data_IF_706904707608
#
_entry.id   IF_706904707608
#
_cell.length_a   1.000
_cell.length_b   1.000
_cell.length_c   1.000
_cell.angle_alpha   90.00
_cell.angle_beta   90.00
_cell.angle_gamma   90.00
#
_symmetry.space_group_name_H-M   'P 1'
#
loop_
_entity.id
_entity.type
_entity.pdbx_description
1 polymer ?
#
# COMPACT_ATOMS: atom_id res chain seq x y z
N UNK A 1 -7.74 6.52 13.99
CA UNK A 1 -6.65 6.93 14.29
C UNK A 1 -7.45 8.80 15.13
N UNK A 2 -7.41 8.62 16.27
CA UNK A 2 -7.84 9.92 17.22
C UNK A 2 -7.00 10.45 16.84
N UNK A 3 -6.60 11.97 16.84
CA UNK A 3 -5.85 12.85 16.74
C UNK A 3 -6.32 13.89 17.89
N UNK A 4 -5.53 13.70 19.23
CA UNK A 4 -5.59 14.48 19.98
C UNK A 4 -5.14 16.36 19.56
N UNK A 5 -4.54 16.46 18.37
CA UNK A 5 -4.44 17.97 18.36
C UNK A 5 -4.28 17.50 16.05
N UNK A 6 -5.31 17.83 16.08
CA UNK A 6 -5.93 18.35 14.87
C UNK A 6 -6.42 19.39 14.52
N UNK A 7 -5.73 19.85 13.30
CA UNK A 7 -6.14 21.16 12.67
C UNK A 7 -7.50 21.61 12.73
N UNK A 8 -8.05 23.22 13.56
CA UNK A 8 -9.30 23.55 13.37
C UNK A 8 -10.24 23.58 12.36
N UNK A 9 -11.49 22.58 11.70
CA UNK A 9 -12.62 22.03 10.79
C UNK A 9 -12.00 21.13 9.92
N UNK A 10 -10.67 19.97 10.40
CA UNK A 10 -11.07 18.67 10.12
C UNK A 10 -11.75 17.69 10.32
N UNK A 11 -12.14 16.76 9.50
CA UNK A 11 -13.27 16.00 10.15
C UNK A 11 -11.94 14.64 10.41
N UNK A 12 -12.51 13.97 11.09
CA UNK A 12 -11.59 13.10 11.30
C UNK A 12 -12.06 11.79 10.54
N UNK A 13 -11.59 11.09 10.13
CA UNK A 13 -11.85 9.49 8.97
C UNK A 13 -12.51 8.62 10.19
N UNK A 14 -14.09 8.51 9.39
CA UNK A 14 -15.06 7.59 10.18
C UNK A 14 -15.99 8.63 11.55
N UNK A 15 -16.07 9.72 11.32
CA UNK A 15 -16.10 10.52 12.46
C UNK A 15 -17.90 10.50 12.02
N UNK A 16 -18.28 10.59 10.75
CA UNK A 16 -19.31 10.74 9.86
C UNK A 16 -19.74 9.41 9.07
N UNK A 17 -19.22 8.64 9.39
CA UNK A 17 -19.74 7.28 8.90
C UNK A 17 -21.05 6.59 9.72
N UNK A 18 -21.86 6.19 8.72
CA UNK A 18 -22.53 4.86 9.05
C UNK A 18 -22.62 3.91 9.62
N UNK A 19 -22.12 3.53 10.83
CA UNK A 19 -21.55 2.13 11.26
C UNK A 19 -22.89 1.06 11.45
N UNK A 20 -24.14 1.64 10.95
CA UNK A 20 -24.74 0.21 10.75
C UNK A 20 -25.11 -0.22 9.33
N UNK A 21 -24.03 0.57 8.22
CA UNK A 21 -23.60 -0.15 7.29
C UNK A 21 -22.59 -1.28 7.07
N UNK A 22 -22.11 -2.20 6.34
CA UNK A 22 -21.49 -2.80 6.38
C UNK A 22 -20.46 -1.82 4.93
N UNK A 23 -21.27 -1.10 3.95
CA UNK A 23 -20.78 -0.37 3.01
C UNK A 23 -21.47 1.02 2.79
N UNK A 24 -21.04 2.26 2.87
CA UNK A 24 -22.11 3.42 2.25
C UNK A 24 -20.77 3.77 1.59
N UNK A 25 -21.44 4.61 0.57
CA UNK A 25 -20.88 5.69 -0.50
C UNK A 25 -19.81 6.60 0.12
N UNK A 26 -20.53 6.74 1.57
CA UNK A 26 -20.26 8.14 1.82
C UNK A 26 -19.31 7.60 3.50
N UNK A 27 -19.13 6.63 3.49
CA UNK A 27 -17.87 6.41 4.55
C UNK A 27 -16.86 6.47 4.35
N UNK A 28 -16.02 6.51 5.12
CA UNK A 28 -14.41 6.50 5.17
C UNK A 28 -14.06 4.87 5.24
N UNK A 29 -14.96 4.21 6.25
CA UNK A 29 -14.38 2.81 6.47
C UNK A 29 -15.66 1.55 5.89
N UNK A 30 -14.97 0.53 5.47
CA UNK A 30 -15.96 -0.78 5.97
C UNK A 30 -16.00 -0.94 7.04
N UNK A 31 -17.53 -1.11 7.40
CA UNK A 31 -18.05 -1.61 8.92
C UNK A 31 -18.31 -3.67 8.81
N UNK A 32 -18.21 -3.94 10.11
CA UNK A 32 -19.02 -5.08 10.21
C UNK A 32 -19.71 -4.92 10.92
N UNK A 33 -21.38 -4.32 11.11
CA UNK A 33 -21.98 -4.12 12.03
C UNK A 33 -22.33 -5.23 12.75
N UNK A 34 -22.63 -4.45 14.00
CA UNK A 34 -23.15 -4.91 15.19
C UNK A 34 -21.97 -5.82 15.74
N UNK A 35 -21.14 -5.79 15.50
CA UNK A 35 -19.50 -7.15 15.81
C UNK A 35 -19.27 -6.06 16.37
N UNK A 36 -18.33 -6.41 17.28
CA UNK A 36 -17.11 -6.01 18.22
C UNK A 36 -15.74 -7.06 18.07
N UNK A 37 -14.82 -5.97 17.20
CA UNK A 37 -13.49 -5.97 17.12
C UNK A 37 -13.24 -7.25 17.99
N UNK A 38 -12.36 -8.44 17.50
CA UNK A 38 -11.59 -9.31 18.80
C UNK A 38 -10.12 -9.46 18.02
N UNK A 39 -9.37 -9.39 18.71
CA UNK A 39 -8.18 -9.53 18.93
C UNK A 39 -7.53 -10.95 18.59
N UNK A 40 -6.78 -11.38 17.57
CA UNK A 40 -6.25 -12.49 17.09
C UNK A 40 -5.61 -13.30 18.51
N UNK A 41 -5.41 -13.99 18.62
CA UNK A 41 -5.40 -14.82 20.03
C UNK A 41 -3.32 -15.08 20.04
N UNK A 42 -3.03 -14.99 21.12
CA UNK A 42 -1.66 -14.79 20.74
C UNK A 42 -0.95 -13.17 20.78
N UNK A 43 -1.95 -12.94 20.59
CA UNK A 43 -0.97 -11.04 20.47
C UNK A 43 -1.50 -10.31 21.72
N UNK A 44 -0.34 -9.68 22.08
CA UNK A 44 -0.56 -8.58 23.38
C UNK A 44 -0.93 -7.14 22.44
N UNK A 45 -2.46 -7.20 22.11
CA UNK A 45 -2.89 -5.71 21.98
C UNK A 45 -3.37 -4.90 23.01
N UNK A 46 -2.59 -3.76 22.84
CA UNK A 46 -2.37 -2.78 24.04
C UNK A 46 -1.35 -3.15 24.81
N UNK A 47 -0.55 -3.88 25.22
CA UNK A 47 0.42 -3.89 25.93
C UNK A 47 1.12 -2.61 26.13
N UNK A 48 2.23 -2.47 26.84
CA UNK A 48 2.68 -1.34 27.41
C UNK A 48 3.54 -0.95 26.01
N UNK A 49 3.67 -1.50 25.00
CA UNK A 49 4.80 -1.58 24.22
C UNK A 49 3.89 -0.44 22.93
N UNK A 50 2.87 -0.92 23.09
CA UNK A 50 1.82 0.23 22.10
C UNK A 50 1.29 1.61 23.09
N UNK A 51 1.69 2.83 22.16
CA UNK A 51 1.01 4.13 23.00
C UNK A 51 0.14 4.11 22.31
N UNK A 52 -0.62 3.66 22.50
CA UNK A 52 -2.32 3.96 22.75
C UNK A 52 -2.97 4.98 22.47
N UNK A 53 -3.66 6.11 21.80
CA UNK A 53 -3.82 7.45 21.73
C UNK A 53 -4.70 6.81 23.51
N UNK A 54 -5.53 6.35 23.47
CA UNK A 54 -6.38 5.94 24.30
C UNK A 54 -5.65 5.89 25.94
N UNK A 55 -4.47 4.70 25.76
CA UNK A 55 -3.48 4.50 26.85
C UNK A 55 -4.71 3.49 28.00
N UNK A 56 -5.95 3.18 27.58
CA UNK A 56 -6.00 2.43 28.06
C UNK A 56 -5.62 0.64 28.28
N UNK A 57 -4.76 0.12 27.57
CA UNK A 57 -4.33 -0.72 27.59
C UNK A 57 -5.44 -1.75 27.04
N UNK A 58 -6.08 -1.59 25.98
CA UNK A 58 -7.31 -1.97 25.19
C UNK A 58 -7.22 -1.78 23.58
N UNK A 59 -7.62 -2.93 22.81
CA UNK A 59 -7.88 -2.44 21.30
C UNK A 59 -8.95 -2.34 21.43
N UNK A 60 -9.73 -1.32 21.07
CA UNK A 60 -11.98 -1.10 20.94
C UNK A 60 -12.10 -0.80 19.96
N UNK A 61 -12.33 -1.57 19.14
CA UNK A 61 -13.01 -1.05 18.25
C UNK A 61 -14.55 -2.10 17.94
N UNK A 62 -15.44 -0.92 18.25
CA UNK A 62 -16.95 -1.20 17.68
C UNK A 62 -17.95 -0.38 16.99
N UNK A 63 -18.44 -0.38 15.45
CA UNK A 63 -18.33 -2.06 15.36
C UNK A 63 -16.96 -2.11 14.58
N UNK A 64 -16.48 -3.49 14.59
CA UNK A 64 -15.34 -4.04 13.93
C UNK A 64 -15.22 -3.32 12.28
N UNK A 65 -14.14 -3.09 12.06
CA UNK A 65 -13.70 -2.53 10.31
C UNK A 65 -12.74 -3.57 9.48
N UNK A 66 -13.28 -3.51 8.47
CA UNK A 66 -12.60 -4.42 7.55
C UNK A 66 -11.11 -4.26 7.57
N UNK A 67 -10.33 -4.68 7.54
CA UNK A 67 -8.59 -5.04 7.25
C UNK A 67 -8.67 -4.13 5.92
N UNK A 68 -7.07 -3.84 6.45
CA UNK A 68 -6.85 -3.03 5.38
C UNK A 68 -6.24 -4.50 3.91
N UNK A 69 -5.89 -5.59 3.89
CA UNK A 69 -5.88 -7.02 3.24
C UNK A 69 -7.66 -7.34 2.80
N UNK A 70 -8.84 -6.92 3.16
CA UNK A 70 -9.78 -7.32 2.58
C UNK A 70 -10.03 -7.92 3.40
N UNK A 71 -10.69 -8.72 4.79
CA UNK A 71 -10.62 -9.23 5.22
C UNK A 71 -12.53 -8.93 6.11
N UNK A 72 -13.20 -9.28 5.73
CA UNK A 72 -14.57 -9.12 6.25
C UNK A 72 -14.78 -10.23 7.52
N UNK A 73 -14.09 -9.91 9.17
CA UNK A 73 -14.53 -10.30 9.91
C UNK A 73 -14.46 -9.65 11.03
N UNK A 74 -15.28 -9.69 12.27
CA UNK A 74 -14.63 -9.17 13.37
C UNK A 74 -13.12 -9.84 13.93
N UNK A 75 -13.34 -11.02 13.52
CA UNK A 75 -11.94 -12.27 13.75
C UNK A 75 -11.35 -12.52 13.07
N UNK A 76 -10.25 -11.40 13.00
CA UNK A 76 -9.59 -11.76 11.58
C UNK A 76 -8.89 -12.47 12.40
N UNK A 77 -7.41 -13.27 11.63
CA UNK A 77 -6.49 -14.08 12.18
C UNK A 77 -5.58 -13.01 12.46
N UNK A 78 -4.02 -14.03 13.04
CA UNK A 78 -2.94 -13.20 13.04
C UNK A 78 -2.41 -12.74 11.97
N UNK A 79 -2.28 -13.68 10.99
CA UNK A 79 -1.49 -13.46 9.59
C UNK A 79 -2.13 -12.10 8.83
N UNK A 80 -3.92 -11.43 9.06
CA UNK A 80 -4.54 -11.26 8.18
C UNK A 80 -4.06 -9.48 9.22
N UNK A 81 -3.72 -8.61 7.99
CA UNK A 81 -3.73 -7.12 9.05
C UNK A 81 -4.50 -6.60 9.28
N UNK A 82 -4.38 -7.18 10.72
CA UNK A 82 -5.91 -6.94 11.84
C UNK A 82 -5.64 -5.64 12.78
N UNK A 83 -4.27 -5.25 12.37
CA UNK A 83 -3.27 -3.51 12.86
C UNK A 83 -4.54 -2.77 12.28
N UNK A 84 -4.60 -2.57 10.66
CA UNK A 84 -5.01 -1.87 9.79
C UNK A 84 -5.95 -1.87 9.65
N UNK A 85 -6.85 -0.67 9.04
CA UNK A 85 -8.11 -0.55 8.61
C UNK A 85 -8.49 -0.03 7.04
N UNK A 86 -9.24 -0.85 6.43
CA UNK A 86 -10.03 -0.41 4.94
C UNK A 86 -10.24 0.90 4.33
N UNK A 87 -9.45 1.76 4.40
CA UNK A 87 -10.50 3.10 3.49
C UNK A 87 -11.07 2.78 2.41
N UNK A 88 -12.20 2.78 2.84
CA UNK A 88 -13.55 3.18 1.70
C UNK A 88 -13.04 4.35 0.39
N UNK A 89 -12.17 3.77 -0.51
CA UNK A 89 -11.95 4.19 -1.92
C UNK A 89 -13.05 4.54 -3.06
N UNK A 90 -14.49 4.04 -2.54
CA UNK A 90 -15.75 4.08 -3.59
C UNK A 90 -15.98 2.78 -3.95
N UNK A 91 -15.61 1.57 -3.52
CA UNK A 91 -15.72 0.56 -4.09
C UNK A 91 -16.34 -0.45 -3.51
N UNK A 92 -18.13 -1.35 -3.45
CA UNK A 92 -18.21 -1.99 -2.39
C UNK A 92 -18.15 -3.30 -3.14
N UNK A 93 -16.92 -3.97 -2.06
CA UNK A 93 -16.67 -4.69 -2.38
C UNK A 93 -17.17 -6.46 -2.54
N UNK A 94 -18.28 -6.20 -1.37
CA UNK A 94 -19.13 -7.06 -1.46
C UNK A 94 -20.03 -7.57 -2.39
N UNK A 95 -20.58 -6.32 -3.64
CA UNK A 95 -21.42 -6.44 -4.18
C UNK A 95 -20.87 -5.91 -5.50
N UNK A 96 -19.49 -5.63 -5.73
CA UNK A 96 -18.71 -5.84 -7.18
C UNK A 96 -18.94 -4.40 -8.33
N UNK A 97 -19.87 -3.15 -7.43
CA UNK A 97 -19.81 -1.90 -7.76
C UNK A 97 -18.70 -0.80 -7.39
N UNK A 98 -18.80 0.07 -8.01
CA UNK A 98 -18.29 1.70 -7.38
C UNK A 98 -19.05 2.77 -7.72
N UNK A 99 -18.72 3.58 -6.88
CA UNK A 99 -19.14 4.77 -6.40
C UNK A 99 -18.38 6.16 -6.64
N UNK A 100 -17.44 6.44 -7.18
CA UNK A 100 -17.39 7.37 -8.05
C UNK A 100 -17.33 8.64 -8.18
N UNK A 101 -18.66 9.00 -8.31
CA UNK A 101 -19.06 10.16 -9.14
C UNK A 101 -20.26 10.76 -7.93
N UNK A 102 -20.39 11.52 -6.75
CA UNK A 102 -19.37 12.31 -6.99
C UNK A 102 -18.44 11.96 -6.08
N UNK A 103 -17.00 12.08 -6.10
CA UNK A 103 -15.75 11.54 -5.37
C UNK A 103 -16.04 10.99 -4.30
N UNK A 104 -15.32 10.26 -3.46
CA UNK A 104 -15.75 9.11 -2.25
C UNK A 104 -15.07 10.50 -1.63
N UNK A 105 -15.51 10.71 -0.01
CA UNK A 105 -14.85 11.59 1.27
C UNK A 105 -13.58 11.43 0.91
N UNK A 106 -13.49 9.87 1.51
CA UNK A 106 -11.86 9.22 1.12
C UNK A 106 -10.73 9.99 0.29
N UNK A 107 -11.14 10.82 -0.99
CA UNK A 107 -10.28 10.77 -1.96
C UNK A 107 -9.95 12.79 -1.20
N UNK A 108 -10.89 12.94 -1.28
CA UNK A 108 -10.41 14.19 -1.10
C UNK A 108 -9.70 14.44 0.30
N UNK A 109 -9.70 13.90 1.67
CA UNK A 109 -8.98 13.65 2.77
C UNK A 109 -7.73 13.15 2.49
N UNK A 110 -7.54 12.27 1.65
CA UNK A 110 -6.39 11.67 0.95
C UNK A 110 -5.30 12.58 0.06
N UNK A 111 -6.37 13.62 -0.71
CA UNK A 111 -5.86 14.68 -1.16
C UNK A 111 -4.93 15.52 -0.86
N UNK A 112 -5.82 16.14 0.62
CA UNK A 112 -5.22 17.11 1.36
C UNK A 112 -4.27 16.61 2.35
N UNK A 113 -4.04 15.48 2.67
CA UNK A 113 -2.47 15.09 3.33
C UNK A 113 -1.45 14.71 2.07
N UNK A 114 -1.68 14.61 0.90
CA UNK A 114 -0.38 14.44 0.16
C UNK A 114 -0.18 16.41 -0.64
N UNK A 115 -1.19 16.61 -0.27
CA UNK A 115 -1.10 18.49 -0.70
C UNK A 115 -0.07 18.75 0.36
N UNK A 116 -0.54 18.43 2.16
CA UNK A 116 0.33 19.09 3.00
C UNK A 116 1.62 18.75 3.00
N UNK A 117 1.77 17.66 2.81
CA UNK A 117 2.93 17.32 2.53
C UNK A 117 4.29 17.78 1.28
N UNK A 118 3.52 17.67 0.44
CA UNK A 118 3.87 18.47 -0.74
C UNK A 118 3.73 20.08 -1.00
N UNK A 119 3.17 20.71 0.48
CA UNK A 119 3.67 21.80 0.50
C UNK A 119 4.65 22.01 1.86
N UNK A 120 5.06 20.96 2.18
CA UNK A 120 5.80 21.10 3.14
C UNK A 120 7.66 20.67 2.26
N UNK A 121 7.75 20.80 0.84
CA UNK A 121 8.94 20.32 0.53
C UNK A 121 9.26 18.64 -0.23
N UNK A 122 8.12 18.02 0.01
CA UNK A 122 8.73 16.67 -0.26
C UNK A 122 8.95 16.70 -1.83
N UNK A 123 9.81 15.50 -2.37
CA UNK A 123 10.15 15.66 -3.87
C UNK A 123 9.38 14.53 -4.31
N UNK A 124 8.48 13.47 -3.65
CA UNK A 124 7.89 12.28 -4.15
C UNK A 124 7.16 11.62 -3.12
N UNK A 125 6.16 10.38 -3.49
CA UNK A 125 5.81 10.05 -2.52
C UNK A 125 5.84 8.15 -3.10
N UNK A 126 6.40 7.54 -2.49
CA UNK A 126 5.64 6.07 -2.41
C UNK A 126 5.05 5.41 -1.82
N UNK A 127 4.03 4.76 -2.67
CA UNK A 127 2.71 4.44 -2.11
C UNK A 127 2.81 3.01 -1.69
N UNK A 128 2.82 2.47 -0.82
CA UNK A 128 2.37 1.55 0.19
C UNK A 128 1.45 0.65 -0.38
N UNK A 129 1.72 -1.15 -1.08
CA UNK A 129 0.58 -1.51 -1.67
C UNK A 129 -0.11 -0.34 -2.19
N UNK A 130 0.06 0.22 -3.65
CA UNK A 130 -0.85 1.38 -4.40
C UNK A 130 -2.19 0.48 -4.99
N UNK A 131 -2.11 -0.93 -5.67
CA UNK A 131 -2.81 -1.86 -5.95
C UNK A 131 -3.61 -1.70 -5.40
N UNK A 132 -3.89 -1.74 -3.96
CA UNK A 132 -5.13 -1.66 -3.23
C UNK A 132 -5.69 -0.76 -3.22
N UNK A 133 -5.21 0.52 -3.62
CA UNK A 133 -5.90 1.56 -3.80
C UNK A 133 -6.53 1.50 -5.22
N UNK A 134 -8.15 2.26 -5.84
CA UNK A 134 -8.04 2.04 -7.15
C UNK A 134 -7.67 3.11 -7.38
N UNK A 135 -7.24 2.63 -9.16
CA UNK A 135 -6.67 3.14 -9.96
C UNK A 135 -6.59 4.49 -10.52
N UNK A 136 -7.86 4.86 -10.31
CA UNK A 136 -9.20 5.91 -10.52
C UNK A 136 -8.64 7.08 -9.54
N UNK A 137 -8.78 7.22 -8.53
CA UNK A 137 -8.00 7.67 -7.41
C UNK A 137 -6.99 8.18 -7.96
N UNK A 138 -5.62 7.62 -8.39
CA UNK A 138 -4.81 7.74 -8.35
C UNK A 138 -4.25 8.73 -9.77
N UNK A 139 -5.59 8.36 -10.38
CA UNK A 139 -5.13 9.40 -12.14
C UNK A 139 -6.27 10.57 -11.38
N UNK A 140 -6.58 10.83 -10.68
CA UNK A 140 -7.68 12.16 -10.20
C UNK A 140 -6.69 12.65 -9.10
N UNK A 141 -6.27 12.18 -8.28
CA UNK A 141 -5.19 12.77 -7.27
C UNK A 141 -3.80 13.29 -7.60
N UNK A 142 -3.11 12.57 -8.52
CA UNK A 142 -1.73 12.67 -8.75
C UNK A 142 -1.76 14.00 -9.61
N UNK A 143 -2.23 13.94 -10.46
CA UNK A 143 -1.99 15.71 -11.17
C UNK A 143 -2.60 16.86 -10.60
N UNK A 144 -3.64 16.86 -9.03
CA UNK A 144 -4.10 17.45 -7.86
C UNK A 144 -2.58 18.24 -7.57
N UNK A 145 -2.02 17.21 -7.07
CA UNK A 145 -0.74 17.58 -6.21
C UNK A 145 0.60 17.91 -7.08
N UNK A 146 0.57 17.57 -8.16
CA UNK A 146 1.50 17.84 -8.73
C UNK A 146 1.22 19.84 -9.65
N UNK A 147 0.01 20.22 -9.23
CA UNK A 147 -0.30 21.48 -9.18
C UNK A 147 0.43 22.13 -8.20
N UNK A 148 1.36 21.53 -7.14
CA UNK A 148 2.30 21.96 -6.39
C UNK A 148 3.73 22.32 -6.82
N UNK A 149 4.03 20.98 -7.48
CA UNK A 149 5.20 20.86 -7.63
C UNK A 149 5.44 19.83 -9.47
N UNK A 150 5.10 20.76 -10.35
CA UNK A 150 5.03 19.70 -11.63
C UNK A 150 5.90 18.29 -11.80
N UNK A 151 7.15 18.27 -11.08
CA UNK A 151 8.52 17.06 -11.00
C UNK A 151 8.07 16.50 -9.83
N UNK A 152 6.72 16.52 -8.89
CA UNK A 152 6.86 15.44 -8.24
C UNK A 152 6.55 13.89 -8.77
N UNK A 153 7.31 13.24 -7.80
CA UNK A 153 7.53 11.49 -8.14
C UNK A 153 6.57 10.73 -7.63
N UNK A 154 5.93 9.59 -8.21
CA UNK A 154 5.17 9.11 -7.38
C UNK A 154 5.70 7.80 -7.75
N UNK A 155 5.89 6.48 -6.86
CA UNK A 155 6.31 5.10 -7.00
C UNK A 155 5.15 4.57 -5.86
N UNK A 156 5.25 3.36 -7.15
CA UNK A 156 3.88 2.40 -6.40
C UNK A 156 5.11 1.05 -6.08
N UNK A 157 4.64 0.47 -5.07
CA UNK A 157 4.62 -0.67 -4.61
C UNK A 157 3.46 -1.12 -5.00
N UNK A 158 3.81 -2.49 -6.37
CA UNK A 158 2.48 -3.27 -6.59
C UNK A 158 3.47 -4.76 -6.57
N UNK A 159 2.70 -5.86 -7.11
CA UNK A 159 2.75 -6.83 -6.72
C UNK A 159 1.92 -7.72 -7.92
N UNK A 160 1.16 -7.17 -8.68
CA UNK A 160 0.63 -7.84 -9.67
C UNK A 160 0.81 -7.01 -11.02
N UNK A 161 1.91 -7.61 -11.72
CA UNK A 161 2.13 -7.14 -13.63
C UNK A 161 1.55 -6.62 -14.05
N UNK A 162 0.06 -7.04 -13.96
CA UNK A 162 -1.09 -7.55 -15.06
C UNK A 162 -1.50 -6.07 -15.13
N UNK A 163 -1.55 -5.04 -13.94
CA UNK A 163 -1.65 -3.74 -13.61
C UNK A 163 -0.54 -2.71 -13.55
N UNK A 164 0.43 -2.98 -13.90
CA UNK A 164 1.42 -1.97 -14.19
C UNK A 164 1.77 -0.91 -15.12
N UNK A 165 1.15 -1.75 -16.22
CA UNK A 165 1.23 -0.90 -17.29
C UNK A 165 -0.31 0.74 -17.53
N UNK A 166 -1.66 -0.19 -16.68
CA UNK A 166 -2.68 0.61 -16.06
C UNK A 166 -1.90 1.64 -15.34
N UNK A 167 -1.21 1.53 -13.88
CA UNK A 167 -0.86 2.39 -13.46
C UNK A 167 0.50 3.42 -13.55
N UNK A 168 0.74 3.35 -14.54
CA UNK A 168 2.07 4.07 -15.38
C UNK A 168 0.84 4.86 -16.18
N UNK A 169 -0.02 4.34 -17.32
CA UNK A 169 -0.52 5.53 -18.04
C UNK A 169 -1.40 5.61 -18.24
N UNK A 170 -2.59 5.61 -17.12
CA UNK A 170 -3.78 5.94 -16.19
C UNK A 170 -3.39 6.46 -15.13
N UNK A 171 -2.89 5.65 -14.14
CA UNK A 171 -2.56 6.13 -12.83
C UNK A 171 -1.68 7.47 -12.76
N UNK A 172 -0.94 7.67 -13.23
CA UNK A 172 0.04 8.89 -13.41
C UNK A 172 1.68 8.35 -12.56
N UNK A 173 1.31 7.19 -12.57
CA UNK A 173 2.73 6.94 -11.83
C UNK A 173 4.41 6.95 -12.19
N UNK A 174 5.33 7.51 -11.70
CA UNK A 174 6.48 7.44 -12.59
C UNK A 174 7.36 6.24 -12.60
N UNK A 175 7.09 5.06 -11.46
CA UNK A 175 7.92 4.27 -11.40
C UNK A 175 7.33 2.88 -10.65
N UNK A 176 7.03 1.69 -10.72
CA UNK A 176 6.48 0.22 -9.86
C UNK A 176 7.33 -0.21 -9.70
N UNK A 177 7.25 -0.64 -8.87
CA UNK A 177 8.73 -1.71 -8.23
C UNK A 177 8.71 -3.03 -8.68
N UNK A 178 10.03 -3.12 -9.24
CA UNK A 178 10.33 -4.21 -10.23
C UNK A 178 10.66 -6.08 -8.72
N UNK A 179 9.62 -5.27 -8.13
CA UNK A 179 9.76 -6.88 -7.09
C UNK A 179 9.31 -8.53 -7.57
N UNK A 180 8.47 -8.69 -8.09
CA UNK A 180 7.88 -9.86 -8.45
C UNK A 180 9.04 -10.48 -10.10
N UNK A 181 8.89 -9.53 -10.75
CA UNK A 181 10.03 -9.57 -11.86
C UNK A 181 11.36 -9.37 -11.92
N UNK A 182 12.13 -8.27 -11.57
CA UNK A 182 13.45 -8.65 -11.69
C UNK A 182 14.52 -8.74 -10.44
N UNK A 183 13.61 -8.50 -9.01
CA UNK A 183 14.64 -9.01 -7.88
C UNK A 183 13.91 -10.42 -7.20
N UNK A 184 12.65 -10.96 -7.98
CA UNK A 184 12.34 -11.85 -7.71
C UNK A 184 13.11 -12.99 -8.58
N UNK A 185 13.65 -12.66 -9.90
CA UNK A 185 14.54 -13.71 -10.68
C UNK A 185 16.02 -13.30 -10.43
N UNK A 186 16.70 -12.32 -9.68
CA UNK A 186 17.92 -12.64 -9.48
C UNK A 186 18.46 -13.25 -7.76
N UNK A 187 17.26 -12.67 -7.35
CA UNK A 187 17.80 -13.34 -5.84
C UNK A 187 17.93 -14.69 -5.54
N UNK A 188 17.13 -15.90 -6.55
CA UNK A 188 17.38 -17.40 -6.65
C UNK A 188 18.86 -17.27 -7.03
N UNK A 189 19.32 -16.97 -8.87
CA UNK A 189 20.24 -16.75 -9.32
C UNK A 189 21.87 -16.23 -8.30
N UNK A 190 21.77 -15.30 -7.72
CA UNK A 190 22.96 -14.84 -6.65
C UNK A 190 22.89 -15.80 -5.60
N UNK A 191 21.88 -16.42 -5.31
CA UNK A 191 21.95 -17.70 -4.17
C UNK A 191 22.49 -19.12 -4.37
N UNK A 192 23.10 -18.57 -6.33
CA UNK A 192 22.93 -20.34 -6.96
C UNK A 192 22.02 -21.21 -6.46
N UNK A 193 20.62 -21.48 -6.54
CA UNK A 193 20.00 -22.12 -6.28
C UNK A 193 19.61 -23.14 -7.72
N UNK A 194 19.41 -24.64 -7.30
CA UNK A 194 19.22 -25.60 -8.55
C UNK A 194 18.32 -25.09 -9.34
N UNK A 195 17.09 -24.61 -9.39
CA UNK A 195 16.40 -24.17 -10.29
C UNK A 195 16.69 -23.06 -11.29
N UNK A 196 17.39 -21.96 -10.70
CA UNK A 196 17.97 -21.07 -10.65
C UNK A 196 18.58 -20.55 -12.31
N UNK A 197 17.64 -19.67 -13.10
CA UNK A 197 18.52 -19.84 -14.60
C UNK A 197 18.27 -18.33 -14.98
N UNK A 198 19.22 -18.29 -15.87
CA UNK A 198 19.68 -16.55 -16.82
C UNK A 198 18.33 -16.66 -17.90
N UNK A 199 17.18 -17.59 -18.14
CA UNK A 199 16.03 -17.52 -18.81
C UNK A 199 14.93 -17.08 -18.25
N UNK A 200 14.72 -17.00 -16.92
CA UNK A 200 13.55 -16.75 -16.15
C UNK A 200 14.09 -14.89 -15.92
N UNK A 201 14.67 -14.50 -15.98
CA UNK A 201 15.25 -12.97 -15.86
C UNK A 201 14.96 -12.49 -16.91
N UNK A 202 15.81 -13.06 -18.01
CA UNK A 202 15.49 -12.80 -19.59
C UNK A 202 13.99 -12.72 -20.23
N UNK A 203 13.21 -13.52 -19.46
CA UNK A 203 11.28 -13.57 -19.07
C UNK A 203 10.79 -12.07 -18.53
N UNK A 204 11.72 -12.08 -17.54
CA UNK A 204 11.30 -10.84 -16.89
C UNK A 204 11.52 -9.57 -18.17
N UNK A 205 12.49 -9.09 -18.46
CA UNK A 205 13.38 -8.23 -19.27
C UNK A 205 12.07 -8.07 -20.65
N UNK A 206 11.99 -9.03 -21.11
CA UNK A 206 10.83 -9.25 -22.67
C UNK A 206 9.63 -8.95 -21.86
N UNK A 207 8.62 -9.10 -20.41
CA UNK A 207 7.72 -9.27 -20.07
C UNK A 207 7.17 -7.46 -20.28
N UNK A 208 8.64 -6.78 -19.58
CA UNK A 208 8.52 -5.13 -19.74
C UNK A 208 8.76 -4.28 -20.72
N UNK A 209 8.31 -4.86 -22.31
CA UNK A 209 8.59 -4.53 -23.73
C UNK A 209 8.01 -3.13 -23.76
N UNK A 210 7.81 -2.69 -24.73
CA UNK A 210 6.67 -1.19 -25.33
C UNK A 210 6.89 0.00 -23.83
N UNK A 211 8.42 0.03 -23.64
CA UNK A 211 8.73 1.29 -22.57
C UNK A 211 8.18 1.06 -21.54
N UNK A 212 7.44 0.09 -20.53
CA UNK A 212 6.94 -0.32 -19.34
C UNK A 212 8.36 -0.37 -18.50
N UNK A 213 9.89 -1.15 -18.98
CA UNK A 213 10.75 -1.55 -18.18
C UNK A 213 11.48 0.12 -17.65
N UNK A 214 11.27 1.35 -18.34
CA UNK A 214 11.57 2.46 -18.01
C UNK A 214 11.02 3.18 -16.66
N UNK A 215 9.90 2.80 -16.67
CA UNK A 215 9.10 2.62 -15.21
C UNK A 215 9.25 1.54 -14.10
N UNK A 216 10.04 0.24 -14.63
CA UNK A 216 10.39 -0.30 -13.29
C UNK A 216 11.33 0.39 -12.64
N UNK A 217 11.07 0.49 -11.20
CA UNK A 217 11.72 0.81 -9.96
C UNK A 217 13.30 -0.35 -9.94
N UNK A 218 13.95 -0.96 -10.13
CA UNK A 218 14.66 -1.85 -9.98
C UNK A 218 15.46 -1.64 -8.32
N UNK A 219 15.24 -2.87 -7.63
CA UNK A 219 16.47 -2.72 -6.28
C UNK A 219 16.60 -4.08 -6.00
N UNK A 220 17.62 -4.45 -5.16
CA UNK A 220 18.41 -5.33 -4.26
C UNK A 220 17.76 -5.45 -2.83
N UNK A 221 17.62 -4.24 -2.01
CA UNK A 221 17.04 -4.69 -0.77
C UNK A 221 16.11 -3.15 -0.50
N UNK A 222 15.35 -3.56 0.56
CA UNK A 222 14.65 -2.26 0.92
C UNK A 222 13.80 -2.61 2.24
N UNK A 223 12.70 -2.08 3.00
CA UNK A 223 12.77 -2.66 4.46
C UNK A 223 11.71 -3.81 4.51
N UNK A 224 11.38 -4.58 3.67
CA UNK A 224 10.51 -5.79 3.48
C UNK A 224 11.56 -6.99 2.96
N UNK A 225 12.71 -6.32 2.37
CA UNK A 225 13.60 -7.52 1.84
C UNK A 225 14.45 -8.03 2.96
N UNK A 226 15.27 -8.67 2.67
CA UNK A 226 16.51 -9.45 3.03
C UNK A 226 17.74 -8.52 2.64
N UNK A 227 18.28 -7.93 3.42
CA UNK A 227 19.79 -7.06 2.88
C UNK A 227 20.70 -8.04 2.12
N UNK A 228 21.12 -7.42 1.13
CA UNK A 228 21.90 -7.64 0.32
C UNK A 228 23.21 -8.53 0.65
N UNK A 229 23.65 -8.21 1.64
CA UNK A 229 25.03 -8.83 2.23
C UNK A 229 24.74 -10.11 3.15
N UNK A 230 23.48 -10.29 3.44
CA UNK A 230 22.90 -10.97 4.46
C UNK A 230 23.13 -12.70 3.81
N UNK A 231 23.03 -13.94 4.62
CA UNK A 231 23.28 -15.11 4.39
C UNK A 231 21.87 -15.43 3.67
N UNK A 232 20.40 -14.75 3.81
CA UNK A 232 19.90 -14.98 2.85
C UNK A 232 19.37 -14.80 1.19
N UNK A 233 20.51 -13.91 1.13
CA UNK A 233 20.65 -13.17 -0.23
C UNK A 233 22.11 -13.37 -1.10
N UNK A 234 22.84 -12.79 -0.63
CA UNK A 234 24.24 -12.49 -1.78
C UNK A 234 25.47 -13.41 -0.94
N UNK A 235 25.69 -14.08 0.23
CA UNK A 235 26.42 -13.91 1.09
C UNK A 235 27.93 -13.54 1.52
N UNK A 236 28.26 -13.24 0.10
CA UNK A 236 29.40 -12.96 -0.03
C UNK A 236 29.16 -11.39 -1.31
N UNK A 237 30.13 -10.21 -0.87
CA UNK A 237 30.36 -8.87 -1.46
C UNK A 237 30.61 -8.86 -2.88
N UNK A 238 31.21 -10.11 -3.30
CA UNK A 238 31.45 -10.50 -4.62
C UNK A 238 30.10 -11.09 -5.53
N UNK A 239 29.49 -11.53 -5.14
CA UNK A 239 27.57 -12.38 -5.53
C UNK A 239 26.91 -10.80 -5.77
N UNK A 240 27.00 -9.75 -4.61
CA UNK A 240 26.40 -8.75 -4.97
C UNK A 240 26.84 -7.83 -5.97
N UNK A 241 28.23 -7.54 -6.17
CA UNK A 241 28.05 -7.03 -7.59
C UNK A 241 27.93 -7.24 -8.97
N UNK A 242 27.85 -7.94 -9.34
CA UNK A 242 26.62 -8.96 -10.70
C UNK A 242 25.20 -8.72 -10.25
N UNK A 243 24.63 -8.43 -9.48
CA UNK A 243 23.04 -7.98 -9.34
C UNK A 243 23.10 -6.59 -9.36
N UNK A 244 23.99 -5.97 -8.71
CA UNK A 244 24.21 -4.24 -9.01
C UNK A 244 24.16 -3.97 -10.27
N UNK A 245 25.29 -4.32 -10.82
CA UNK A 245 24.67 -3.80 -12.53
C UNK A 245 23.98 -4.30 -13.42
N UNK A 246 22.80 -4.58 -12.94
CA UNK A 246 21.29 -5.76 -13.59
C UNK A 246 20.30 -4.54 -12.86
N UNK A 247 20.75 -4.07 -11.83
CA UNK A 247 19.64 -3.47 -11.77
C UNK A 247 20.28 -1.31 -11.93
#
# INVERSE_FOLDING_TARGET
YQSDAKPAGVIDFGAQDDKTKAYSPQNDYYYIPEKNFVVPAGTEAGGAQFNHPLKDGKFDENPAKVTGNNVFSEKPSIDDWYETMKLNYGYDLQNGKNYLDPVPPVWTKMRDILVFWANKGVDGFRCDVAEFVPVEFWHWVIPEVRKINSNMVFIAEAYDPSKYANYVSYGGFNYMYDKVGLYDALKPLIKNEANATVATMRKVIQSQEGGLSNHMLRFLENHDEERLASKGFAQKPEFAKAAMVLT
#
